data_IF_969640994921
#
_entry.id   IF_969640994921
#
_cell.length_a   1.000
_cell.length_b   1.000
_cell.length_c   1.000
_cell.angle_alpha   90.00
_cell.angle_beta   90.00
_cell.angle_gamma   90.00
#
_symmetry.space_group_name_H-M   'P 1'
#
loop_
_entity.id
_entity.type
_entity.pdbx_description
1 polymer ?
#
# COMPACT_ATOMS: atom_id res chain seq x y z
N UNK A 1 -19.19 -2.76 3.60
CA UNK A 1 -18.95 -3.03 2.30
C UNK A 1 -19.76 -4.63 2.35
N UNK A 2 -20.55 -4.40 1.11
CA UNK A 2 -21.44 -5.58 1.05
C UNK A 2 -20.38 -6.84 0.08
N UNK A 3 -21.06 -8.06 0.00
CA UNK A 3 -20.30 -9.25 -1.02
C UNK A 3 -20.16 -8.01 -2.51
N UNK A 4 -21.56 -7.79 -3.42
CA UNK A 4 -21.83 -7.47 -4.48
C UNK A 4 -20.61 -5.89 -4.15
N UNK A 5 -20.42 -4.90 -3.30
CA UNK A 5 -20.02 -3.79 -3.27
C UNK A 5 -18.35 -4.07 -3.75
N UNK A 6 -17.73 -5.13 -2.83
CA UNK A 6 -16.30 -5.77 -3.01
C UNK A 6 -15.96 -6.08 -4.41
N UNK A 7 -17.35 -6.71 -5.02
CA UNK A 7 -17.21 -8.01 -6.69
C UNK A 7 -16.51 -6.06 -7.45
N UNK A 8 -17.63 -5.27 -7.65
CA UNK A 8 -17.68 -3.84 -8.32
C UNK A 8 -16.18 -3.45 -8.25
N UNK A 9 -15.54 -3.16 -7.04
CA UNK A 9 -14.21 -2.55 -7.07
C UNK A 9 -13.50 -3.48 -6.88
N UNK A 10 -13.24 -4.71 -6.98
CA UNK A 10 -12.29 -5.54 -7.68
C UNK A 10 -12.61 -5.08 -9.64
N UNK A 11 -13.47 -5.06 -9.76
CA UNK A 11 -13.70 -4.99 -11.17
C UNK A 11 -13.07 -3.90 -12.14
N UNK A 12 -13.35 -2.81 -11.05
CA UNK A 12 -13.04 -1.58 -11.04
C UNK A 12 -11.41 -1.03 -11.32
N UNK A 13 -10.77 -1.83 -9.95
CA UNK A 13 -10.10 -1.81 -9.71
C UNK A 13 -8.50 -2.69 -11.07
N UNK A 14 -9.35 -3.64 -11.44
CA UNK A 14 -8.62 -4.58 -12.90
C UNK A 14 -8.78 -4.37 -13.98
N UNK A 15 -9.55 -3.53 -14.22
CA UNK A 15 -9.92 -2.88 -15.17
C UNK A 15 -8.81 -2.77 -16.26
N UNK A 16 -7.98 -1.68 -16.29
CA UNK A 16 -6.97 -1.77 -17.30
C UNK A 16 -6.28 -3.33 -17.52
N UNK A 17 -6.20 -3.90 -16.30
CA UNK A 17 -5.02 -4.84 -16.81
C UNK A 17 -5.69 -5.72 -17.66
N UNK A 18 -7.60 -5.99 -17.89
CA UNK A 18 -7.91 -6.70 -18.21
C UNK A 18 -8.36 -6.17 -19.82
N UNK A 19 -8.42 -5.03 -19.89
CA UNK A 19 -8.31 -4.30 -21.11
C UNK A 19 -7.19 -3.96 -22.17
N UNK A 20 -5.93 -3.64 -21.70
CA UNK A 20 -4.53 -4.05 -22.24
C UNK A 20 -3.92 -5.70 -22.10
N UNK A 21 -4.95 -6.47 -21.38
CA UNK A 21 -4.19 -7.85 -21.46
C UNK A 21 -3.24 -7.80 -20.90
N UNK A 22 -2.79 -7.09 -20.02
CA UNK A 22 -1.28 -6.95 -19.25
C UNK A 22 -0.86 -8.27 -18.31
N UNK A 23 -0.87 -8.82 -17.59
CA UNK A 23 -0.35 -9.86 -16.29
C UNK A 23 1.07 -8.99 -15.75
N UNK A 24 1.08 -8.53 -14.70
CA UNK A 24 2.31 -8.61 -13.82
C UNK A 24 3.41 -10.31 -13.66
N UNK A 25 4.28 -10.03 -14.47
CA UNK A 25 5.50 -10.57 -14.21
C UNK A 25 6.27 -10.49 -13.18
N UNK A 26 6.49 -11.56 -12.74
CA UNK A 26 7.78 -11.95 -11.51
C UNK A 26 8.24 -12.60 -11.38
N UNK A 27 9.20 -13.14 -10.46
CA UNK A 27 9.97 -14.37 -9.85
C UNK A 27 9.18 -15.07 -8.95
N UNK A 28 8.48 -16.06 -8.91
CA UNK A 28 8.35 -17.26 -8.16
C UNK A 28 8.84 -18.32 -7.64
N UNK A 29 9.10 -18.75 -6.22
CA UNK A 29 9.25 -20.32 -6.28
C UNK A 29 8.59 -21.38 -6.32
N UNK A 30 8.81 -21.73 -7.76
CA UNK A 30 8.04 -23.32 -7.50
C UNK A 30 8.87 -24.71 -7.25
N UNK A 31 8.52 -25.75 -6.63
CA UNK A 31 8.84 -27.11 -6.40
C UNK A 31 8.56 -27.29 -7.72
N UNK A 32 10.22 -27.77 -8.37
CA UNK A 32 10.03 -28.88 -9.40
C UNK A 32 9.97 -30.58 -8.97
N UNK A 33 9.64 -30.96 -9.27
CA UNK A 33 8.75 -32.99 -8.49
C UNK A 33 9.91 -33.80 -9.10
N UNK A 34 11.29 -33.00 -10.34
CA UNK A 34 11.92 -33.97 -11.26
C UNK A 34 13.26 -33.78 -10.42
N UNK A 35 13.28 -32.47 -9.95
CA UNK A 35 14.73 -32.41 -9.51
C UNK A 35 14.83 -32.37 -7.91
N UNK A 36 13.12 -32.19 -7.18
CA UNK A 36 12.81 -32.28 -6.00
C UNK A 36 13.51 -30.49 -5.09
N UNK A 37 14.01 -29.83 -5.58
CA UNK A 37 14.27 -28.94 -5.45
C UNK A 37 13.18 -27.78 -5.85
N UNK A 38 13.37 -26.84 -4.66
CA UNK A 38 12.74 -25.49 -5.14
C UNK A 38 13.26 -24.03 -6.26
N UNK A 39 13.08 -24.22 -7.29
CA UNK A 39 13.79 -23.32 -8.37
C UNK A 39 12.63 -21.79 -8.63
N UNK A 40 13.44 -21.10 -9.15
CA UNK A 40 12.84 -19.68 -9.37
C UNK A 40 12.46 -19.14 -10.85
N UNK A 41 11.27 -19.42 -10.90
CA UNK A 41 10.97 -19.14 -12.44
C UNK A 41 10.15 -17.60 -12.60
N UNK A 42 10.21 -17.28 -13.55
CA UNK A 42 9.66 -16.00 -14.34
C UNK A 42 8.44 -16.60 -14.59
N UNK A 43 7.16 -15.56 -14.16
CA UNK A 43 6.05 -15.77 -14.69
C UNK A 43 4.58 -14.68 -14.00
N UNK A 44 3.41 -15.04 -14.19
CA UNK A 44 2.34 -14.49 -13.96
C UNK A 44 2.38 -14.32 -12.38
N UNK A 45 2.48 -13.28 -11.70
CA UNK A 45 1.99 -13.25 -9.85
C UNK A 45 0.86 -12.56 -10.21
N UNK A 46 -0.14 -13.10 -9.39
CA UNK A 46 -1.04 -12.82 -8.63
C UNK A 46 -1.16 -11.15 -7.84
N UNK A 47 0.26 -10.87 -7.80
CA UNK A 47 0.37 -9.67 -6.80
C UNK A 47 0.34 -7.88 -7.78
N UNK A 48 -0.40 -8.17 -8.30
CA UNK A 48 -0.95 -6.94 -8.97
C UNK A 48 -1.77 -5.93 -8.17
N UNK A 49 -2.53 -6.41 -7.26
CA UNK A 49 -2.78 -5.34 -6.26
C UNK A 49 -1.78 -4.63 -5.20
N UNK A 50 -1.40 -3.31 -5.29
CA UNK A 50 -0.50 -3.00 -4.02
C UNK A 50 -1.78 -2.28 -3.12
N UNK A 51 -1.91 -2.85 -1.65
CA UNK A 51 -2.71 -2.14 -0.77
C UNK A 51 -1.58 -1.52 0.52
N UNK A 52 -2.24 -0.65 1.19
CA UNK A 52 -1.66 -0.05 2.17
C UNK A 52 -2.93 0.70 3.05
N UNK A 53 -2.89 0.34 4.24
CA UNK A 53 -3.92 1.59 5.31
C UNK A 53 -3.20 2.76 5.55
N UNK A 54 -4.22 4.20 5.88
CA UNK A 54 -3.71 5.20 6.17
C UNK A 54 -4.35 5.29 7.49
N UNK A 55 -3.85 5.39 8.56
CA UNK A 55 -4.54 5.80 9.70
C UNK A 55 -4.01 7.13 10.37
N UNK A 56 -4.94 7.52 11.42
CA UNK A 56 -4.72 8.56 12.40
C UNK A 56 -4.45 7.92 13.61
N UNK A 57 -3.93 9.14 14.51
CA UNK A 57 -3.37 8.87 15.68
C UNK A 57 -5.07 8.63 16.42
N UNK A 58 -5.14 7.83 17.81
CA UNK A 58 -6.00 7.98 18.36
C UNK A 58 -6.80 8.87 18.95
N UNK A 59 -5.67 9.78 19.25
CA UNK A 59 -6.01 10.94 19.94
C UNK A 59 -6.22 12.05 18.98
N UNK A 60 -6.22 12.07 17.56
CA UNK A 60 -6.66 13.23 16.59
C UNK A 60 -8.54 12.66 16.07
N UNK A 61 -9.08 13.51 16.12
CA UNK A 61 -10.71 13.49 15.74
C UNK A 61 -10.50 12.92 14.16
N UNK A 62 -11.45 12.07 14.61
CA UNK A 62 -11.75 11.20 13.10
C UNK A 62 -12.28 12.47 12.23
N UNK A 63 -11.90 12.26 10.66
CA UNK A 63 -11.88 12.98 9.87
C UNK A 63 -13.31 12.86 8.67
N UNK A 64 -14.19 13.88 8.18
CA UNK A 64 -15.05 13.58 7.22
C UNK A 64 -14.74 12.61 6.33
N UNK A 65 -15.37 11.96 5.70
CA UNK A 65 -15.49 11.77 3.68
C UNK A 65 -14.50 12.66 2.80
N UNK A 66 -14.76 13.88 2.81
CA UNK A 66 -14.23 14.85 2.03
C UNK A 66 -12.70 15.06 2.50
N UNK A 67 -12.52 15.21 3.57
CA UNK A 67 -10.99 15.53 4.12
C UNK A 67 -10.54 14.10 3.89
N UNK A 68 -10.66 12.73 4.04
CA UNK A 68 -10.13 11.70 3.87
C UNK A 68 -10.16 11.67 1.55
N UNK A 69 -11.10 11.94 1.17
CA UNK A 69 -10.92 12.05 -0.27
C UNK A 69 -9.68 13.14 -0.77
N UNK A 70 -9.15 14.52 0.05
CA UNK A 70 -8.25 14.70 -0.39
C UNK A 70 -7.21 13.85 0.12
N UNK A 71 -7.15 13.84 1.53
CA UNK A 71 -5.82 12.80 1.82
C UNK A 71 -5.89 11.68 1.12
N UNK A 72 -6.60 10.95 0.80
CA UNK A 72 -6.36 9.68 -0.53
C UNK A 72 -5.46 10.38 -1.71
N UNK A 73 -6.30 11.65 -1.88
CA UNK A 73 -6.00 11.94 -3.56
C UNK A 73 -4.50 12.25 -3.15
N UNK A 74 -4.23 13.50 -2.37
CA UNK A 74 -2.64 13.72 -2.31
C UNK A 74 -1.75 12.32 -2.01
N UNK A 75 -1.89 11.58 -1.49
CA UNK A 75 -1.26 9.97 -1.03
C UNK A 75 -1.17 9.82 -2.67
N UNK A 76 -2.27 9.19 -3.39
CA UNK A 76 -1.95 8.66 -4.52
C UNK A 76 -1.49 9.75 -5.69
N UNK A 77 -1.13 10.96 -5.25
CA UNK A 77 -0.56 11.90 -6.38
C UNK A 77 1.06 11.50 -5.77
N UNK A 78 1.38 11.59 -5.05
CA UNK A 78 2.60 11.11 -4.55
C UNK A 78 3.27 9.92 -4.51
N UNK A 79 2.40 8.83 -4.64
CA UNK A 79 3.18 7.71 -4.67
C UNK A 79 2.78 7.41 -6.73
N UNK A 80 2.47 8.48 -7.52
CA UNK A 80 2.63 8.35 -8.96
C UNK A 80 1.02 7.30 -9.27
N UNK A 81 0.26 7.23 -9.37
CA UNK A 81 -1.09 6.62 -8.98
C UNK A 81 -2.10 7.21 -9.64
N UNK A 82 -2.13 8.56 -9.52
CA UNK A 82 -2.58 9.54 -10.68
C UNK A 82 -2.13 9.79 -12.09
N UNK A 83 -1.41 9.86 -12.41
CA UNK A 83 -0.79 10.17 -13.48
C UNK A 83 0.21 11.78 -13.23
N UNK A 84 0.15 11.91 -11.90
CA UNK A 84 0.66 13.92 -12.16
C UNK A 84 1.95 13.61 -11.89
N UNK A 85 2.78 12.66 -11.94
CA UNK A 85 4.16 12.24 -12.58
C UNK A 85 4.84 12.38 -13.85
N UNK A 86 3.68 12.41 -14.92
CA UNK A 86 3.74 12.61 -16.13
C UNK A 86 3.44 11.06 -16.50
N UNK A 87 3.42 9.85 -15.84
CA UNK A 87 2.97 8.57 -16.60
C UNK A 87 1.79 8.26 -16.58
N UNK A 88 1.17 7.48 -17.34
CA UNK A 88 -0.26 7.12 -17.37
C UNK A 88 -0.59 6.47 -15.79
N UNK A 89 -1.54 6.82 -15.77
CA UNK A 89 -2.49 6.48 -14.18
C UNK A 89 -2.75 5.02 -13.99
N UNK A 90 -2.48 5.13 -12.64
CA UNK A 90 -2.93 3.69 -12.25
C UNK A 90 -5.24 3.60 -11.97
N UNK A 91 -5.49 2.37 -11.85
CA UNK A 91 -6.42 2.32 -11.23
C UNK A 91 -6.29 2.14 -9.88
N UNK A 92 -6.96 3.05 -8.74
CA UNK A 92 -7.01 2.42 -7.51
C UNK A 92 -8.86 3.40 -6.60
N UNK A 93 -8.65 2.94 -5.56
CA UNK A 93 -9.56 3.00 -4.79
C UNK A 93 -9.87 3.59 -3.20
N UNK A 94 -9.96 4.24 -2.45
CA UNK A 94 -9.90 4.13 -1.30
C UNK A 94 -11.20 4.36 -0.39
N UNK A 95 -11.42 3.38 0.74
CA UNK A 95 -12.62 3.09 1.24
C UNK A 95 -12.42 3.22 3.31
N UNK A 96 -13.42 4.12 2.96
CA UNK A 96 -13.48 4.23 4.29
C UNK A 96 -14.07 3.66 5.47
N UNK A 97 -13.28 3.00 6.51
CA UNK A 97 -13.73 1.80 7.23
C UNK A 97 -14.03 2.85 8.65
N UNK A 98 -13.64 4.01 9.01
CA UNK A 98 -14.45 4.36 10.38
C UNK A 98 -13.29 3.98 11.08
N UNK A 99 -13.40 4.28 12.76
CA UNK A 99 -12.34 4.31 13.82
C UNK A 99 -11.99 2.44 13.79
N UNK A 100 -10.64 2.32 14.09
CA UNK A 100 -9.98 1.27 13.90
C UNK A 100 -10.22 0.28 15.38
N UNK A 101 -10.25 -0.50 16.13
CA UNK A 101 -10.16 -1.29 17.42
C UNK A 101 -9.31 -0.73 18.30
N UNK A 102 -8.26 0.76 17.84
CA UNK A 102 -7.55 1.18 19.04
C UNK A 102 -7.99 2.87 18.69
N UNK A 103 -9.09 3.42 18.41
CA UNK A 103 -9.99 4.00 18.18
C UNK A 103 -9.34 5.16 17.18
N UNK A 104 -8.34 4.81 16.24
CA UNK A 104 -7.68 5.87 15.16
C UNK A 104 -8.65 5.76 14.08
N UNK A 105 -8.99 6.64 13.17
CA UNK A 105 -9.84 6.30 12.16
C UNK A 105 -8.73 6.41 10.86
N UNK A 106 -9.72 5.59 10.10
CA UNK A 106 -8.37 4.88 9.07
C UNK A 106 -9.30 4.78 7.46
N UNK A 107 -8.40 4.73 6.70
CA UNK A 107 -9.06 4.69 5.24
C UNK A 107 -8.01 2.91 4.81
N UNK A 108 -8.39 2.72 3.62
CA UNK A 108 -7.88 0.94 3.31
C UNK A 108 -7.44 1.89 1.65
N UNK A 109 -6.71 1.42 1.18
CA UNK A 109 -6.07 2.14 -0.58
C UNK A 109 -5.78 1.29 -1.31
N UNK A 110 -6.15 0.55 -2.05
CA UNK A 110 -5.84 -0.64 -3.17
C UNK A 110 -5.86 -0.09 -4.55
N UNK A 111 -4.37 -0.52 -5.10
CA UNK A 111 -4.40 0.05 -6.47
C UNK A 111 -3.81 -1.03 -7.28
N UNK A 112 -4.46 -1.19 -8.84
CA UNK A 112 -3.68 -2.22 -9.26
C UNK A 112 -2.80 -1.36 -9.70
N UNK A 113 -1.53 -2.27 -9.75
CA UNK A 113 -0.36 -1.44 -10.24
C UNK A 113 0.02 -1.91 -11.97
N UNK A 114 -0.73 -2.05 -12.76
CA UNK A 114 -0.79 -2.30 -14.16
C UNK A 114 -1.36 -0.51 -14.79
N UNK A 115 -0.99 0.19 -15.09
CA UNK A 115 -1.46 1.69 -15.59
C UNK A 115 -2.31 1.03 -16.76
N UNK A 116 -2.87 2.15 -17.07
CA UNK A 116 -4.19 2.62 -18.38
C UNK A 116 -2.93 2.33 -19.67
N UNK A 117 -1.72 2.46 -19.71
CA UNK A 117 -1.09 2.34 -20.96
C UNK A 117 -0.33 0.52 -21.32
N UNK A 118 -0.79 0.06 -20.13
CA UNK A 118 -0.67 -1.49 -19.79
C UNK A 118 0.97 -1.92 -19.37
N UNK A 119 1.96 -0.09 -19.14
CA UNK A 119 2.88 -0.12 -18.26
C UNK A 119 2.67 -0.60 -16.61
N UNK A 120 3.55 -0.92 -15.83
CA UNK A 120 3.52 -1.10 -14.56
C UNK A 120 4.34 -0.26 -13.63
N UNK A 121 3.53 0.42 -12.37
CA UNK A 121 3.85 1.31 -11.54
C UNK A 121 4.83 0.39 -11.12
N UNK A 122 6.48 1.02 -10.62
CA UNK A 122 7.76 0.86 -10.16
C UNK A 122 7.04 0.57 -8.28
N UNK A 123 7.10 -0.85 -7.99
CA UNK A 123 6.93 -1.29 -6.48
C UNK A 123 8.27 -0.95 -5.89
N UNK A 124 9.52 -0.50 -6.06
CA UNK A 124 10.58 -0.34 -5.47
C UNK A 124 10.64 0.90 -5.10
N UNK A 125 10.88 0.55 -3.57
CA UNK A 125 11.47 1.35 -2.64
C UNK A 125 9.73 1.93 -2.79
N UNK A 126 8.80 1.58 -2.18
CA UNK A 126 7.04 1.72 -2.29
C UNK A 126 7.08 1.96 -0.39
N UNK A 127 7.64 1.36 0.32
CA UNK A 127 7.43 1.65 1.56
C UNK A 127 8.32 2.91 2.05
N UNK A 128 9.59 3.53 1.85
CA UNK A 128 9.60 4.55 2.07
C UNK A 128 9.29 5.79 0.74
N UNK A 129 8.72 5.41 0.12
CA UNK A 129 7.83 6.26 -0.73
C UNK A 129 6.44 6.92 0.06
N UNK A 130 5.77 5.59 0.50
CA UNK A 130 4.94 5.76 1.42
C UNK A 130 5.00 7.03 2.54
N UNK A 131 5.99 6.44 3.59
CA UNK A 131 6.65 7.24 4.75
C UNK A 131 6.60 8.49 3.90
N UNK A 132 7.17 9.16 3.11
CA UNK A 132 7.35 9.98 2.63
C UNK A 132 6.21 11.08 2.22
N UNK A 133 5.49 10.08 1.88
CA UNK A 133 4.35 10.71 1.36
C UNK A 133 2.88 11.07 2.69
N UNK A 134 2.84 9.92 3.22
CA UNK A 134 2.44 10.64 4.79
C UNK A 134 3.11 11.59 5.21
N UNK A 135 4.36 12.15 5.81
CA UNK A 135 4.81 12.78 6.58
C UNK A 135 4.68 13.99 5.89
N UNK A 136 4.38 14.85 4.37
CA UNK A 136 4.01 15.34 4.01
C UNK A 136 2.65 15.41 4.09
N UNK A 137 1.75 14.57 4.55
CA UNK A 137 0.57 14.85 4.46
C UNK A 137 0.33 15.56 5.61
N UNK A 138 0.96 14.35 6.84
CA UNK A 138 0.81 15.06 8.02
C UNK A 138 0.92 16.63 8.29
N UNK A 139 2.50 17.24 7.21
CA UNK A 139 2.38 18.63 7.72
C UNK A 139 0.96 19.18 6.73
N UNK A 140 1.07 19.15 5.82
CA UNK A 140 -0.01 19.55 4.96
C UNK A 140 -1.57 19.72 5.25
N UNK A 141 -2.02 18.95 6.05
CA UNK A 141 -3.79 18.57 6.96
C UNK A 141 -3.34 19.15 8.75
N UNK A 142 -2.07 19.43 9.15
CA UNK A 142 -1.94 19.79 10.13
C UNK A 142 -2.43 18.39 11.44
N UNK A 143 -2.16 17.35 10.74
CA UNK A 143 -2.21 16.20 11.15
C UNK A 143 -0.71 15.76 12.59
N UNK A 144 -1.44 14.55 13.60
CA UNK A 144 0.06 14.64 14.65
C UNK A 144 1.32 13.78 13.51
N UNK A 145 2.41 14.69 13.30
CA UNK A 145 3.66 14.18 12.37
C UNK A 145 4.01 13.11 13.88
N UNK A 146 4.33 11.85 12.87
CA UNK A 146 4.81 10.58 13.73
C UNK A 146 6.29 11.17 13.48
N UNK A 147 7.33 11.26 14.77
CA UNK A 147 8.71 11.55 14.66
C UNK A 147 9.67 10.34 14.18
N UNK A 148 9.32 9.13 14.39
CA UNK A 148 10.09 7.89 13.25
C UNK A 148 10.27 8.43 11.78
N UNK A 149 9.02 9.06 11.07
CA UNK A 149 9.11 9.26 9.83
C UNK A 149 9.80 10.51 9.69
N UNK A 150 10.45 11.28 10.31
CA UNK A 150 10.85 13.12 9.95
C UNK A 150 12.59 11.94 10.30
N UNK A 151 12.67 11.29 10.90
CA UNK A 151 14.24 10.83 10.97
C UNK A 151 14.77 9.62 10.47
N UNK A 152 13.50 9.04 9.92
CA UNK A 152 13.38 7.51 9.06
C UNK A 152 14.48 8.10 7.53
N UNK A 153 16.07 8.01 8.52
CA UNK A 153 17.30 7.72 7.35
C UNK A 153 16.94 6.22 6.66
N UNK A 154 16.30 5.42 6.23
CA UNK A 154 16.56 4.29 5.49
C UNK A 154 16.27 3.28 6.59
N UNK A 155 15.99 3.27 7.85
CA UNK A 155 15.67 2.02 8.67
C UNK A 155 14.73 1.52 8.66
N UNK A 156 14.56 -0.01 8.35
CA UNK A 156 13.05 -0.76 8.45
C UNK A 156 12.72 -0.34 9.74
N UNK A 157 11.39 0.00 9.67
CA UNK A 157 10.39 -0.52 10.84
C UNK A 157 10.70 -2.12 11.21
N UNK A 158 10.30 -2.48 12.44
CA UNK A 158 10.02 -3.79 12.43
C UNK A 158 8.85 -4.44 12.07
N UNK A 159 8.39 -5.36 11.30
CA UNK A 159 7.37 -5.61 11.23
C UNK A 159 6.63 -6.36 12.41
N UNK A 160 5.51 -6.62 12.11
CA UNK A 160 4.40 -7.22 13.28
C UNK A 160 5.54 -8.83 13.49
N UNK A 161 5.77 -9.40 12.93
CA UNK A 161 6.56 -10.75 12.73
C UNK A 161 8.04 -10.61 13.70
N UNK A 162 8.97 -9.58 12.93
CA UNK A 162 9.71 -9.01 13.78
C UNK A 162 9.95 -9.14 15.28
N UNK A 163 8.72 -8.13 15.27
CA UNK A 163 8.43 -7.81 16.93
C UNK A 163 7.95 -9.25 17.70
N UNK A 164 7.44 -10.04 17.11
CA UNK A 164 7.06 -11.09 17.88
C UNK A 164 8.09 -12.42 18.26
N UNK A 165 9.25 -11.96 16.96
CA UNK A 165 10.14 -12.56 17.29
C UNK A 165 11.34 -12.47 18.37
N UNK A 166 11.40 -11.03 18.18
CA UNK A 166 11.96 -10.38 19.71
C UNK A 166 11.16 -10.37 20.89
N UNK A 167 10.12 -10.96 20.69
CA UNK A 167 9.19 -10.85 22.02
C UNK A 167 9.44 -12.40 22.55
N UNK A 168 9.45 -13.46 21.65
CA UNK A 168 9.97 -14.77 22.03
C UNK A 168 11.47 -15.13 22.28
N UNK A 169 12.03 -13.95 21.50
CA UNK A 169 13.47 -14.07 22.18
C UNK A 169 14.34 -13.49 23.62
N UNK A 170 12.93 -12.85 24.58
CA UNK A 170 13.58 -11.86 25.41
C UNK A 170 14.07 -10.86 25.23
N UNK A 171 14.79 -10.60 23.62
CA UNK A 171 15.12 -9.10 23.66
C UNK A 171 14.55 -8.36 23.16
N UNK A 172 14.85 -6.87 23.85
CA UNK A 172 14.17 -5.35 24.33
C UNK A 172 14.89 -5.32 22.72
N UNK A 173 14.93 -4.51 21.90
CA UNK A 173 15.73 -4.27 21.12
C UNK A 173 16.13 -2.98 21.87
N UNK A 174 17.45 -2.66 22.65
CA UNK A 174 17.63 -1.04 22.72
C UNK A 174 18.37 -0.22 21.49
N UNK A 175 18.06 0.53 21.19
CA UNK A 175 18.20 1.43 20.31
C UNK A 175 20.06 1.22 19.85
#
# INVERSE_FOLDING_TARGET
LSPAQGFEIARFVDQFMTETNTRPMGKRRVFNAQTGKREVIEGPVANHVWHCSLSLSPREAAQGDEQWQRIARDFADRMGFTGADGKAPCRWVAVHHGPAKNGGDHIHIMVNVVREDGTKWNRYQDQPKAMRACNRIEHAYGLEVVEAREHARGARADSAADLREAARRGRARTD
#
